data_IF_241676689929
#
_entry.id   IF_241676689929
#
_cell.length_a   1.000
_cell.length_b   1.000
_cell.length_c   1.000
_cell.angle_alpha   90.00
_cell.angle_beta   90.00
_cell.angle_gamma   90.00
#
_symmetry.space_group_name_H-M   'P 1'
#
loop_
_entity.id
_entity.type
_entity.pdbx_description
1 polymer ?
#
# COMPACT_ATOMS: atom_id res chain seq x y z
N UNK A 1 -11.83 -20.77 -8.46
CA UNK A 1 -11.54 -19.34 -8.50
C UNK A 1 -10.41 -19.48 -9.45
N UNK A 2 -10.06 -18.67 -10.78
CA UNK A 2 -9.02 -18.06 -11.18
C UNK A 2 -7.45 -18.23 -10.59
N UNK A 3 -6.48 -18.79 -11.45
CA UNK A 3 -4.89 -18.40 -10.64
C UNK A 3 -5.00 -16.86 -10.49
N UNK A 4 -4.89 -16.41 -11.50
CA UNK A 4 -5.11 -14.91 -11.11
C UNK A 4 -5.67 -14.31 -10.13
N UNK A 5 -6.82 -14.46 -9.34
CA UNK A 5 -7.81 -13.63 -8.06
C UNK A 5 -6.69 -14.56 -7.07
N UNK A 6 -6.45 -15.77 -6.93
CA UNK A 6 -5.58 -16.80 -5.95
C UNK A 6 -3.79 -15.91 -5.95
N UNK A 7 -3.21 -15.01 -6.86
CA UNK A 7 -2.20 -14.68 -6.85
C UNK A 7 -2.80 -12.88 -6.50
N UNK A 8 -3.56 -12.25 -7.04
CA UNK A 8 -3.65 -11.00 -6.31
C UNK A 8 -4.00 -11.22 -4.94
N UNK A 9 -4.63 -12.24 -4.79
CA UNK A 9 -5.10 -11.71 -2.80
C UNK A 9 -4.19 -12.22 -2.02
N UNK A 10 -3.18 -13.32 -2.10
CA UNK A 10 -2.19 -13.66 -1.68
C UNK A 10 -0.96 -12.34 -1.66
N UNK A 11 -0.60 -11.89 -3.05
CA UNK A 11 -0.23 -10.43 -3.10
C UNK A 11 -0.59 -9.30 -1.89
N UNK A 12 -2.10 -9.28 -2.16
CA UNK A 12 -2.16 -8.05 -1.37
C UNK A 12 -2.90 -8.27 -0.03
N UNK A 13 -2.77 -9.94 0.32
CA UNK A 13 -2.36 -9.92 2.05
C UNK A 13 -0.85 -9.35 2.08
N UNK A 14 -0.10 -10.27 1.73
CA UNK A 14 1.67 -9.76 1.88
C UNK A 14 1.64 -7.82 2.02
N UNK A 15 1.15 -7.45 0.71
CA UNK A 15 1.03 -5.71 0.96
C UNK A 15 0.51 -5.05 2.14
N UNK A 16 -0.79 -5.56 2.60
CA UNK A 16 -1.55 -5.24 3.99
C UNK A 16 -0.56 -5.57 4.99
N UNK A 17 0.13 -7.01 4.56
CA UNK A 17 0.89 -7.11 6.41
C UNK A 17 2.27 -6.35 5.97
N UNK A 18 3.22 -5.62 5.10
CA UNK A 18 3.87 -4.95 4.85
C UNK A 18 3.40 -3.68 5.40
N UNK A 19 2.37 -3.08 5.33
CA UNK A 19 1.71 -1.46 5.88
C UNK A 19 1.30 -1.82 7.56
N UNK A 20 1.13 -3.12 7.88
CA UNK A 20 0.89 -3.34 9.34
C UNK A 20 1.98 -3.06 9.91
N UNK A 21 3.02 -4.42 9.69
CA UNK A 21 4.50 -3.91 10.17
C UNK A 21 5.04 -2.70 10.11
N UNK A 22 4.73 -1.48 9.18
CA UNK A 22 5.31 -0.73 9.02
C UNK A 22 4.78 0.39 10.24
N UNK A 23 3.34 0.12 10.52
CA UNK A 23 2.84 0.95 11.78
C UNK A 23 3.53 0.32 13.12
N UNK A 24 3.84 -0.95 13.25
CA UNK A 24 4.62 -1.09 14.58
C UNK A 24 5.83 -1.02 14.37
N UNK A 25 6.75 -1.26 13.27
CA UNK A 25 8.17 -0.53 13.32
C UNK A 25 8.53 1.03 13.99
N UNK A 26 7.44 1.80 13.19
CA UNK A 26 6.98 3.58 13.72
C UNK A 26 6.84 3.03 15.01
N UNK A 27 5.79 2.71 15.62
CA UNK A 27 5.71 3.05 17.60
C UNK A 27 6.84 2.47 17.81
N UNK A 28 7.74 0.77 17.47
CA UNK A 28 8.57 0.69 18.24
C UNK A 28 9.49 1.41 18.23
N UNK A 29 10.41 1.84 17.21
CA UNK A 29 11.53 2.27 16.67
C UNK A 29 11.24 4.05 17.16
N UNK A 30 10.19 4.75 17.24
CA UNK A 30 10.32 6.14 17.64
C UNK A 30 10.26 6.37 18.84
N UNK A 31 10.15 5.29 20.11
CA UNK A 31 9.47 5.35 20.70
C UNK A 31 10.62 5.39 21.89
N UNK A 32 12.10 4.67 20.87
CA UNK A 32 13.77 4.47 21.19
C UNK A 32 14.76 5.99 20.43
N UNK A 33 13.74 6.52 19.86
CA UNK A 33 14.69 7.63 19.56
C UNK A 33 15.57 6.94 18.42
N UNK A 34 14.84 6.08 17.55
CA UNK A 34 15.87 5.32 16.53
C UNK A 34 15.40 5.51 14.94
N UNK A 35 15.58 6.79 15.01
CA UNK A 35 15.30 7.73 13.51
C UNK A 35 15.56 6.70 12.13
N UNK A 36 17.06 6.96 12.61
CA UNK A 36 18.13 6.29 11.50
C UNK A 36 17.91 5.14 11.20
N UNK A 37 17.37 4.11 11.95
CA UNK A 37 17.21 2.86 12.11
C UNK A 37 15.85 2.84 11.31
N UNK A 38 14.81 3.30 12.18
CA UNK A 38 13.63 3.36 11.16
C UNK A 38 13.66 3.74 9.58
N UNK A 39 14.03 5.16 9.44
CA UNK A 39 14.12 5.17 7.71
C UNK A 39 15.30 4.17 7.12
N UNK A 40 16.15 3.33 7.69
CA UNK A 40 16.60 2.37 6.92
C UNK A 40 15.92 0.95 6.76
N UNK A 41 15.66 0.45 7.86
CA UNK A 41 14.07 -0.60 7.42
C UNK A 41 13.65 -0.52 6.62
N UNK A 42 12.46 0.75 6.52
CA UNK A 42 11.71 1.28 6.21
C UNK A 42 11.96 1.26 4.39
N UNK A 43 12.97 2.15 4.23
CA UNK A 43 13.52 2.17 2.82
C UNK A 43 13.97 0.65 2.65
N UNK A 44 14.17 -0.17 3.09
CA UNK A 44 14.67 -1.64 2.86
C UNK A 44 13.71 -2.70 2.44
N UNK A 45 12.45 -2.88 3.58
CA UNK A 45 11.12 -3.35 3.00
C UNK A 45 10.16 -2.70 2.29
N UNK A 46 10.52 -1.16 1.86
CA UNK A 46 9.62 -0.57 0.52
C UNK A 46 10.11 -1.06 -0.58
N UNK A 47 11.67 -1.29 -0.85
CA UNK A 47 12.30 -1.49 -1.91
C UNK A 47 12.00 -2.79 -2.12
N UNK A 48 12.65 -3.85 -1.14
CA UNK A 48 12.80 -5.31 -1.57
C UNK A 48 11.16 -6.05 -1.31
N UNK A 49 10.46 -5.66 -0.40
CA UNK A 49 9.15 -6.74 -0.30
C UNK A 49 8.26 -5.82 -0.60
N UNK A 50 7.94 -4.59 -0.51
CA UNK A 50 6.49 -3.68 -0.71
C UNK A 50 5.98 -3.02 -2.28
N UNK A 51 6.67 -2.83 -2.76
CA UNK A 51 7.16 -2.70 -4.14
C UNK A 51 6.75 -3.05 -5.40
N UNK A 52 7.46 -4.80 -5.02
CA UNK A 52 7.32 -5.76 -5.91
C UNK A 52 6.09 -6.32 -5.39
N UNK A 53 5.52 -6.62 -4.32
CA UNK A 53 4.41 -6.99 -3.87
C UNK A 53 2.87 -6.28 -4.48
N UNK A 54 3.17 -4.92 -4.38
CA UNK A 54 2.85 -3.73 -4.59
C UNK A 54 2.48 -3.69 -6.39
N UNK A 55 3.20 -4.26 -7.06
CA UNK A 55 3.50 -4.39 -8.46
C UNK A 55 2.71 -5.77 -8.95
N UNK A 56 2.79 -7.00 -8.12
CA UNK A 56 2.08 -7.66 -8.17
C UNK A 56 0.41 -7.14 -8.02
N UNK A 57 0.05 -6.91 -7.45
CA UNK A 57 -1.12 -6.27 -6.82
C UNK A 57 -1.63 -5.62 -8.06
N UNK A 58 -1.47 -4.79 -8.81
CA UNK A 58 -1.21 -3.75 -9.70
C UNK A 58 -1.63 -4.67 -11.06
N UNK A 59 -0.75 -5.18 -11.48
CA UNK A 59 -0.73 -5.84 -12.62
C UNK A 59 -1.76 -7.48 -12.59
N UNK A 60 -1.74 -8.01 -11.76
CA UNK A 60 -3.07 -8.80 -11.46
C UNK A 60 -4.27 -8.16 -11.52
N UNK A 61 -4.60 -7.62 -10.83
CA UNK A 61 -5.86 -6.50 -10.62
C UNK A 61 -6.00 -6.49 -12.41
N UNK A 62 -4.96 -5.29 -12.67
CA UNK A 62 -5.89 -4.66 -14.12
C UNK A 62 -5.95 -5.71 -14.92
N UNK A 63 -4.54 -7.15 -14.83
CA UNK A 63 -5.26 -8.26 -16.03
C UNK A 63 -6.27 -8.48 -15.86
N UNK A 64 -7.10 -8.92 -14.52
CA UNK A 64 -8.52 -9.19 -14.38
C UNK A 64 -9.44 -8.16 -15.00
N UNK A 65 -9.42 -6.74 -14.40
CA UNK A 65 -9.80 -5.99 -14.62
C UNK A 65 -10.14 -6.01 -16.75
N UNK A 66 -8.89 -6.07 -17.22
CA UNK A 66 -8.92 -6.19 -18.81
C UNK A 66 -9.47 -7.43 -19.13
N UNK A 67 -9.39 -7.89 -18.61
CA UNK A 67 -10.14 -9.88 -18.93
C UNK A 67 -11.54 -9.83 -18.73
N UNK A 68 -12.28 -8.79 -18.04
CA UNK A 68 -13.67 -8.50 -17.87
C UNK A 68 -14.30 -7.02 -19.64
N UNK A 69 -13.06 -6.11 -19.66
CA UNK A 69 -13.40 -5.64 -20.76
C UNK A 69 -14.46 -6.22 -22.03
N UNK A 70 -15.87 -5.41 -21.77
CA UNK A 70 -16.64 -6.49 -22.75
C UNK A 70 -17.99 -7.15 -22.22
N UNK A 71 -17.65 -7.90 -21.40
CA UNK A 71 -18.36 -8.60 -20.70
C UNK A 71 -19.48 -8.21 -19.62
N UNK A 72 -20.49 -7.19 -19.97
CA UNK A 72 -21.71 -6.44 -19.61
C UNK A 72 -20.69 -5.21 -18.51
N UNK A 73 -21.68 -4.93 -17.71
CA UNK A 73 -21.48 -3.86 -16.64
C UNK A 73 -20.98 -4.14 -15.26
N UNK A 74 -19.88 -3.36 -14.85
CA UNK A 74 -19.31 -3.79 -13.35
C UNK A 74 -20.72 -3.27 -12.36
N UNK A 75 -21.12 -4.30 -11.32
CA UNK A 75 -21.63 -3.84 -9.83
C UNK A 75 -21.17 -2.64 -9.59
N UNK A 76 -21.66 -1.38 -8.89
CA UNK A 76 -21.49 -0.78 -8.40
C UNK A 76 -20.36 -0.88 -6.92
N UNK A 77 -20.37 -2.41 -6.44
CA UNK A 77 -19.63 -2.62 -5.29
C UNK A 77 -18.14 -2.83 -5.63
N UNK A 78 -18.40 -3.84 -7.36
CA UNK A 78 -17.03 -3.85 -7.63
C UNK A 78 -16.08 -2.86 -8.16
N UNK A 79 -16.99 -1.63 -9.11
CA UNK A 79 -16.19 -0.37 -9.17
C UNK A 79 -15.58 0.31 -8.16
N UNK A 80 -16.70 0.94 -6.93
CA UNK A 80 -16.06 1.06 -5.89
C UNK A 80 -14.47 0.66 -4.97
N UNK A 81 -14.78 -0.99 -5.01
CA UNK A 81 -13.49 -2.04 -4.92
C UNK A 81 -12.39 -1.50 -5.22
N UNK A 82 -12.63 -1.77 -6.83
CA UNK A 82 -11.26 -1.01 -8.31
C UNK A 82 -10.75 0.24 -7.61
N UNK A 83 -11.60 1.76 -7.71
CA UNK A 83 -11.68 3.13 -7.32
C UNK A 83 -10.60 2.50 -5.87
N UNK A 84 -11.00 2.13 -4.77
CA UNK A 84 -10.27 2.48 -3.30
C UNK A 84 -9.03 1.53 -3.27
N UNK A 85 -8.83 0.26 -4.72
CA UNK A 85 -7.85 -0.37 -4.87
C UNK A 85 -6.64 0.67 -5.07
N UNK A 86 -7.22 1.88 -6.15
CA UNK A 86 -6.95 1.99 -7.14
C UNK A 86 -5.43 3.14 -6.47
N UNK A 87 -6.90 4.10 -5.86
CA UNK A 87 -6.27 5.31 -4.79
C UNK A 87 -5.51 4.33 -3.77
N UNK A 88 -5.29 3.85 -3.26
CA UNK A 88 -4.67 2.88 -2.15
C UNK A 88 -2.58 2.57 -2.91
N UNK A 89 -3.12 1.94 -3.93
CA UNK A 89 -2.21 1.82 -4.69
C UNK A 89 -1.08 3.17 -5.34
N UNK A 90 -2.24 4.08 -5.59
CA UNK A 90 -1.37 5.16 -6.09
C UNK A 90 -0.46 6.69 -4.73
N UNK A 91 -1.15 6.13 -3.90
CA UNK A 91 -1.09 6.96 -2.70
C UNK A 91 -0.05 5.64 -2.04
N UNK A 92 0.30 4.42 -1.89
CA UNK A 92 1.11 4.15 -1.86
C UNK A 92 2.70 4.44 -2.77
N UNK A 93 2.64 4.49 -3.83
CA UNK A 93 3.39 4.80 -4.49
C UNK A 93 4.51 6.05 -4.58
N UNK A 94 3.04 7.20 -4.09
CA UNK A 94 3.73 8.53 -3.30
C UNK A 94 4.17 8.37 -1.90
N UNK A 95 3.97 7.19 -1.19
CA UNK A 95 4.72 6.82 0.05
C UNK A 95 6.04 6.27 -0.04
N UNK A 96 6.42 5.78 -0.67
CA UNK A 96 7.61 5.13 -1.09
C UNK A 96 8.50 5.76 -1.75
N UNK A 97 7.84 7.24 -2.21
CA UNK A 97 9.13 8.28 -2.93
C UNK A 97 9.55 8.98 -1.61
N UNK A 98 8.11 9.30 -0.45
CA UNK A 98 8.75 10.20 0.47
C UNK A 98 9.62 9.47 1.65
N UNK A 99 9.29 7.93 1.48
CA UNK A 99 10.35 6.81 2.06
C UNK A 99 11.55 7.23 1.39
N UNK A 100 11.84 7.04 0.35
CA UNK A 100 12.92 7.25 0.13
C UNK A 100 13.66 8.88 -0.04
N UNK A 101 13.33 9.82 0.38
CA UNK A 101 13.36 11.07 0.37
C UNK A 101 13.39 10.94 1.78
N UNK A 102 12.95 10.44 2.61
CA UNK A 102 13.65 10.45 4.31
C UNK A 102 14.21 9.71 4.81
N UNK A 103 14.66 8.90 3.59
CA UNK A 103 15.96 8.34 4.28
C UNK A 103 17.62 8.75 3.59
N UNK A 104 17.67 9.43 2.65
CA UNK A 104 18.26 10.35 2.02
C UNK A 104 18.84 11.14 3.32
N UNK A 105 17.52 12.16 3.19
CA UNK A 105 17.55 12.89 4.68
C UNK A 105 18.11 12.63 5.92
N UNK A 106 17.73 11.25 6.29
CA UNK A 106 18.63 10.68 7.26
C UNK A 106 20.10 10.64 7.37
N UNK A 107 20.49 10.41 6.13
CA UNK A 107 21.87 9.97 5.72
C UNK A 107 22.83 11.48 6.05
N UNK A 108 22.00 12.58 5.34
CA UNK A 108 22.83 13.29 5.92
C UNK A 108 22.62 14.72 7.13
N UNK A 109 22.02 14.03 8.34
CA UNK A 109 21.23 14.63 9.48
C UNK A 109 20.28 15.36 9.06
N UNK A 110 19.82 15.57 8.63
CA UNK A 110 18.66 16.83 8.42
C UNK A 110 17.47 15.96 9.13
N UNK A 111 17.29 16.19 10.50
CA UNK A 111 16.30 15.60 11.26
C UNK A 111 14.90 16.86 11.07
N UNK A 112 15.10 17.90 10.18
CA UNK A 112 14.13 18.74 10.49
C UNK A 112 13.21 18.52 9.05
N UNK A 113 13.76 17.98 8.18
CA UNK A 113 13.25 17.82 6.62
C UNK A 113 13.01 16.33 7.17
N UNK A 114 13.40 15.06 7.85
CA UNK A 114 12.90 14.06 8.38
C UNK A 114 11.58 13.93 8.85
N UNK A 115 11.88 14.85 10.14
CA UNK A 115 10.32 14.72 10.49
C UNK A 115 9.21 15.83 9.64
N UNK A 116 9.24 16.33 8.70
CA UNK A 116 8.44 16.87 8.50
C UNK A 116 7.64 15.77 6.71
N UNK A 117 8.74 15.16 6.66
CA UNK A 117 8.50 14.19 5.50
C UNK A 117 7.56 13.42 5.76
N UNK A 118 7.95 12.53 7.14
CA UNK A 118 7.35 11.14 7.86
C UNK A 118 6.17 11.81 8.67
N UNK A 119 5.81 12.59 8.62
CA UNK A 119 4.28 13.10 9.47
C UNK A 119 3.29 13.83 7.70
N UNK A 120 4.14 13.78 6.74
CA UNK A 120 3.61 13.79 5.19
C UNK A 120 3.43 12.37 4.71
N UNK A 121 4.33 11.20 5.03
CA UNK A 121 3.82 9.78 4.60
C UNK A 121 3.49 9.46 5.27
N UNK A 122 2.91 9.77 6.81
CA UNK A 122 1.96 9.67 7.62
C UNK A 122 0.35 10.37 7.55
N UNK A 123 0.11 10.76 6.52
CA UNK A 123 -0.79 11.45 6.24
C UNK A 123 -1.42 10.54 5.05
N UNK A 124 -0.10 10.43 4.36
CA UNK A 124 -0.58 9.76 3.12
C UNK A 124 -0.67 8.21 3.32
N UNK A 125 -0.09 7.88 4.10
CA UNK A 125 0.09 6.14 4.62
C UNK A 125 -1.50 5.80 5.50
N UNK A 126 -2.08 6.97 6.18
CA UNK A 126 -4.06 6.56 6.59
C UNK A 126 -4.57 6.95 5.17
N UNK A 127 -4.14 7.63 4.26
CA UNK A 127 -5.45 7.24 2.73
C UNK A 127 -5.08 5.85 2.05
N UNK A 128 -3.61 5.19 2.31
CA UNK A 128 -3.48 3.88 1.85
C UNK A 128 -4.64 2.68 2.61
N UNK A 129 -4.36 2.96 3.74
CA UNK A 129 -4.93 2.15 4.76
C UNK A 129 -6.57 1.98 4.30
N UNK A 130 -7.01 3.52 4.89
CA UNK A 130 -8.52 3.45 3.92
C UNK A 130 -8.90 2.87 2.92
N UNK A 131 -8.14 2.95 1.83
CA UNK A 131 -8.14 2.78 0.58
C UNK A 131 -8.36 1.35 0.89
N UNK A 132 -7.48 0.36 1.36
CA UNK A 132 -7.23 -1.09 1.28
C UNK A 132 -8.77 -1.54 2.08
N UNK A 133 -9.01 -0.88 3.19
CA UNK A 133 -10.28 -1.71 4.23
C UNK A 133 -11.68 -0.76 3.59
N UNK A 134 -11.49 -0.21 2.59
CA UNK A 134 -12.80 0.18 1.48
C UNK A 134 -12.74 -0.44 0.35
N UNK A 135 -11.55 -1.26 0.04
CA UNK A 135 -11.70 -2.16 -1.16
C UNK A 135 -11.99 -3.80 -0.79
N UNK A 136 -11.31 -3.84 0.27
CA UNK A 136 -11.92 -5.16 0.57
C UNK A 136 -13.47 -5.04 1.52
N UNK A 137 -13.46 -3.94 2.30
CA UNK A 137 -15.42 -3.80 2.40
C UNK A 137 -16.37 -4.64 0.98
N UNK A 138 -15.91 -3.34 -0.10
CA UNK A 138 -16.34 -3.15 -1.33
C UNK A 138 -16.35 -4.70 -2.08
N UNK A 139 -15.36 -5.36 -1.44
CA UNK A 139 -14.91 -6.63 -1.96
C UNK A 139 -16.11 -7.86 -1.59
N UNK A 140 -16.04 -7.96 -0.30
CA UNK A 140 -16.77 -8.90 0.44
C UNK A 140 -18.61 -8.55 0.13
N UNK A 141 -18.77 -6.82 0.05
CA UNK A 141 -20.33 -6.77 -0.12
C UNK A 141 -20.53 -7.32 -1.42
N UNK A 142 -19.95 -7.28 -2.32
CA UNK A 142 -19.90 -7.48 -3.73
C UNK A 142 -19.97 -9.40 -4.11
N UNK A 143 -19.20 -10.08 -3.23
CA UNK A 143 -19.39 -11.56 -3.30
C UNK A 143 -20.94 -11.79 -2.37
N UNK A 144 -21.23 -11.17 -1.27
CA UNK A 144 -22.31 -11.34 -0.55
C UNK A 144 -23.80 -11.14 -1.57
N UNK A 145 -23.60 -10.14 -1.67
CA UNK A 145 -24.69 -9.46 -2.54
C UNK A 145 -24.72 -9.69 -4.32
N UNK A 146 -23.79 -10.89 -4.91
CA UNK A 146 -23.80 -11.27 -6.08
C UNK A 146 -24.29 -12.85 -6.11
#
# INVERSE_FOLDING_TARGET
MSVWLIIHLLAAGLWLGCVLVEVAFERALVAQGQWRLLARLHDRVDRWVELPTLTVVALTGGWMLYSRFGSGGLSLWLQAKITFGTLAVLANLYCAVLVFRRHRMAEIDDLAAVKRIDHLQHKVGALVLLGLIGAITCGLAALALS
#
